data_IF_922179701098
#
_entry.id   IF_922179701098
#
_cell.length_a   1.000
_cell.length_b   1.000
_cell.length_c   1.000
_cell.angle_alpha   90.00
_cell.angle_beta   90.00
_cell.angle_gamma   90.00
#
_symmetry.space_group_name_H-M   'P 1'
#
loop_
_entity.id
_entity.type
_entity.pdbx_description
1 polymer ?
#
# COMPACT_ATOMS: atom_id res chain seq x y z
N UNK A 1 -14.25 16.49 -9.26
CA UNK A 1 -13.00 16.37 -9.75
C UNK A 1 -12.70 14.85 -10.36
N UNK A 2 -12.50 14.96 -11.30
CA UNK A 2 -12.43 13.60 -12.35
C UNK A 2 -10.96 13.26 -12.23
N UNK A 3 -10.62 12.16 -11.59
CA UNK A 3 -8.81 11.72 -12.19
C UNK A 3 -9.17 10.32 -12.17
N UNK A 4 -7.67 10.29 -13.73
CA UNK A 4 -7.63 9.59 -14.52
C UNK A 4 -6.72 8.71 -13.63
N UNK A 5 -7.05 7.09 -13.23
CA UNK A 5 -6.17 6.37 -12.39
C UNK A 5 -5.22 5.91 -13.18
N UNK A 6 -4.05 5.11 -12.96
CA UNK A 6 -3.41 3.55 -13.77
C UNK A 6 -2.62 3.12 -12.75
N UNK A 7 -3.59 1.86 -12.30
CA UNK A 7 -3.15 1.23 -11.32
C UNK A 7 -2.07 0.15 -11.83
N UNK A 8 -1.40 0.61 -11.49
CA UNK A 8 0.14 -0.64 -12.34
C UNK A 8 0.93 -1.50 -11.38
N UNK A 9 0.87 -2.89 -11.29
CA UNK A 9 1.75 -3.70 -11.10
C UNK A 9 2.46 -4.20 -12.40
N UNK A 10 4.15 -4.26 -11.72
CA UNK A 10 5.34 -4.70 -12.43
C UNK A 10 5.45 -6.33 -11.79
N UNK A 11 5.31 -7.38 -12.85
CA UNK A 11 6.23 -8.69 -12.22
C UNK A 11 7.02 -9.17 -13.52
N UNK A 12 8.44 -8.57 -13.85
CA UNK A 12 9.17 -9.25 -15.12
C UNK A 12 9.51 -10.75 -15.14
N UNK A 13 8.87 -11.33 -14.09
CA UNK A 13 9.39 -12.58 -14.32
C UNK A 13 8.43 -13.59 -14.48
N UNK A 14 7.31 -13.02 -14.06
CA UNK A 14 5.95 -13.92 -14.09
C UNK A 14 6.19 -15.11 -13.58
N UNK A 15 6.51 -15.22 -12.64
CA UNK A 15 6.65 -16.07 -11.50
C UNK A 15 5.46 -15.96 -10.03
N UNK A 16 4.50 -15.37 -10.31
CA UNK A 16 3.30 -14.93 -9.37
C UNK A 16 1.99 -14.46 -9.89
N UNK A 17 1.00 -15.22 -9.68
CA UNK A 17 -0.51 -14.64 -9.97
C UNK A 17 -0.51 -13.04 -9.03
N UNK A 18 -0.92 -12.38 -9.71
CA UNK A 18 -1.19 -11.18 -9.49
C UNK A 18 -2.53 -10.89 -9.50
N UNK A 19 -3.40 -9.64 -7.99
CA UNK A 19 -4.42 -9.70 -8.12
C UNK A 19 -4.63 -8.14 -7.34
N UNK A 20 -5.47 -7.78 -7.62
CA UNK A 20 -5.56 -6.24 -6.71
C UNK A 20 -7.19 -6.50 -6.12
N UNK A 21 -6.89 -6.49 -4.51
CA UNK A 21 -7.73 -6.16 -3.59
C UNK A 21 -8.11 -5.71 -3.18
N UNK A 22 -7.73 -4.26 -3.33
CA UNK A 22 -8.33 -2.74 -2.66
C UNK A 22 -7.88 -1.38 -3.45
N UNK A 23 -8.74 -0.42 -3.95
CA UNK A 23 -8.27 0.43 -4.81
C UNK A 23 -9.21 1.57 -4.21
N UNK A 24 -8.69 2.92 -3.17
CA UNK A 24 -9.45 3.84 -3.26
C UNK A 24 -8.90 5.29 -3.26
N UNK A 25 -9.82 5.87 -2.82
CA UNK A 25 -8.66 7.48 -3.24
C UNK A 25 -9.33 8.67 -1.71
N UNK A 26 -8.50 8.79 -1.21
CA UNK A 26 -8.74 10.10 0.01
C UNK A 26 -8.15 11.23 -0.56
N UNK A 27 -9.40 12.03 -0.13
CA UNK A 27 -9.77 13.64 -0.42
C UNK A 27 -10.15 14.45 0.07
N UNK A 28 -9.50 15.31 0.43
CA UNK A 28 -10.35 16.99 1.54
C UNK A 28 -9.81 16.15 3.07
N UNK A 29 -8.57 17.13 3.18
CA UNK A 29 -8.20 16.87 4.69
C UNK A 29 -8.51 15.69 5.67
N UNK A 30 -7.84 14.47 4.98
CA UNK A 30 -8.17 13.05 5.34
C UNK A 30 -9.54 12.25 5.90
N UNK A 31 -10.11 12.95 5.36
CA UNK A 31 -11.49 12.61 6.03
C UNK A 31 -12.59 11.72 4.87
N UNK A 32 -12.49 12.08 3.79
CA UNK A 32 -13.34 11.06 2.71
C UNK A 32 -12.58 10.29 2.03
N UNK A 33 -13.54 9.05 2.05
CA UNK A 33 -13.01 7.44 1.26
C UNK A 33 -13.71 7.27 0.17
N UNK A 34 -13.18 7.14 -0.75
CA UNK A 34 -13.86 7.10 -2.11
C UNK A 34 -13.27 5.40 -2.68
N UNK A 35 -14.05 4.57 -2.31
CA UNK A 35 -13.69 3.22 -2.73
C UNK A 35 -13.94 2.57 -4.38
N UNK A 36 -13.21 2.57 -5.19
CA UNK A 36 -13.39 1.68 -6.20
C UNK A 36 -13.83 0.15 -6.62
N UNK A 37 -14.82 0.06 -6.67
CA UNK A 37 -15.55 -1.62 -6.77
C UNK A 37 -14.67 -2.46 -7.34
N UNK A 38 -13.80 -3.07 -6.56
CA UNK A 38 -12.95 -4.27 -7.17
C UNK A 38 -13.42 -5.40 -8.27
N UNK A 39 -14.32 -5.66 -8.09
CA UNK A 39 -15.41 -6.37 -8.78
C UNK A 39 -15.98 -5.79 -9.65
N UNK A 40 -16.03 -4.41 -10.22
CA UNK A 40 -16.26 -3.68 -11.30
C UNK A 40 -14.60 -3.94 -12.04
N UNK A 41 -13.68 -4.21 -11.93
CA UNK A 41 -12.10 -3.75 -12.62
C UNK A 41 -11.81 -5.21 -12.78
N UNK A 42 -10.88 -5.54 -13.99
CA UNK A 42 -10.71 -6.24 -14.63
C UNK A 42 -8.74 -5.69 -15.01
N UNK A 43 -8.15 -6.72 -14.35
CA UNK A 43 -6.53 -6.72 -14.60
C UNK A 43 -5.95 -7.24 -15.72
N UNK A 44 -5.22 -6.41 -16.78
CA UNK A 44 -5.42 -6.86 -18.37
C UNK A 44 -3.66 -7.09 -18.22
N UNK A 45 -3.34 -7.44 -19.16
CA UNK A 45 -1.75 -6.91 -19.81
C UNK A 45 -1.66 -6.53 -20.89
N UNK A 46 -1.77 -4.93 -21.16
CA UNK A 46 -1.35 -4.63 -22.47
C UNK A 46 0.06 -5.24 -23.22
N UNK A 47 -0.94 -5.55 -24.71
CA UNK A 47 -0.18 -5.75 -25.65
C UNK A 47 1.18 -5.22 -25.81
N UNK A 48 2.24 -5.20 -25.92
CA UNK A 48 3.33 -6.05 -26.42
C UNK A 48 4.09 -6.81 -24.96
N UNK A 49 3.91 -6.00 -24.19
CA UNK A 49 4.49 -6.18 -22.96
C UNK A 49 3.67 -6.59 -21.58
N UNK A 50 3.82 -8.28 -21.91
CA UNK A 50 3.34 -8.86 -20.66
C UNK A 50 3.93 -8.82 -19.51
N UNK A 51 4.64 -8.03 -18.98
CA UNK A 51 5.24 -8.34 -17.31
C UNK A 51 4.84 -7.32 -16.57
N UNK A 52 3.93 -6.52 -17.16
CA UNK A 52 2.78 -5.46 -16.22
C UNK A 52 1.40 -5.83 -16.49
N UNK A 53 0.93 -5.78 -15.18
CA UNK A 53 -0.89 -5.56 -15.41
C UNK A 53 -1.31 -3.97 -14.90
N UNK A 54 -2.09 -3.72 -15.42
CA UNK A 54 -3.16 -2.39 -14.94
C UNK A 54 -4.42 -2.86 -15.03
N UNK A 55 -4.88 -2.23 -13.74
CA UNK A 55 -6.35 -2.40 -13.41
C UNK A 55 -7.34 -1.31 -14.24
N UNK A 56 -7.93 -1.52 -14.94
CA UNK A 56 -9.32 -1.40 -15.69
C UNK A 56 -10.32 -1.72 -15.60
N UNK A 57 -11.50 -0.44 -15.99
CA UNK A 57 -13.08 -1.08 -15.71
C UNK A 57 -13.31 -2.45 -16.46
N UNK A 58 -14.10 -3.82 -15.96
CA UNK A 58 -14.33 -4.47 -17.21
C UNK A 58 -15.20 -4.42 -17.72
N UNK A 59 -14.55 -4.02 -18.66
CA UNK A 59 -15.79 -3.82 -20.32
C UNK A 59 -14.56 -4.58 -21.54
N UNK A 60 -15.38 -5.35 -22.45
CA UNK A 60 -14.61 -6.43 -23.41
C UNK A 60 -13.49 -6.75 -23.09
N UNK A 61 -12.85 -7.30 -23.87
CA UNK A 61 -11.70 -7.81 -23.91
C UNK A 61 -10.47 -6.80 -24.19
N UNK A 62 -10.65 -5.46 -24.55
CA UNK A 62 -9.73 -4.62 -24.48
C UNK A 62 -9.36 -3.96 -23.13
N UNK A 63 -7.91 -4.00 -23.06
CA UNK A 63 -6.86 -3.40 -22.14
C UNK A 63 -6.88 -2.28 -22.13
N UNK A 64 -7.32 -1.05 -21.67
CA UNK A 64 -7.51 0.24 -21.55
C UNK A 64 -6.43 0.55 -20.56
N UNK A 65 -6.08 1.76 -20.73
CA UNK A 65 -4.62 2.39 -20.06
C UNK A 65 -5.35 3.01 -18.89
N UNK A 66 -5.88 2.62 -17.59
CA UNK A 66 -6.07 2.79 -16.21
C UNK A 66 -7.69 2.61 -16.60
N UNK A 67 -8.20 3.92 -15.77
CA UNK A 67 -9.58 3.82 -15.39
C UNK A 67 -9.97 5.38 -14.81
N UNK A 68 -11.17 6.05 -14.56
CA UNK A 68 -11.46 7.13 -14.35
C UNK A 68 -12.49 7.32 -13.29
N UNK A 69 -12.45 7.71 -12.27
CA UNK A 69 -12.95 8.06 -10.97
C UNK A 69 -13.27 9.94 -10.66
N UNK A 70 -14.62 9.45 -10.87
CA UNK A 70 -15.31 11.14 -10.33
C UNK A 70 -15.33 11.39 -9.12
N UNK A 71 -15.27 11.77 -7.98
CA UNK A 71 -15.32 12.21 -6.71
C UNK A 71 -15.68 13.78 -6.71
N UNK A 72 -16.65 13.78 -6.12
CA UNK A 72 -17.77 14.98 -5.36
C UNK A 72 -16.77 15.67 -4.27
N UNK A 73 -15.80 16.53 -4.59
CA UNK A 73 -15.13 17.05 -3.63
C UNK A 73 -14.98 18.72 -4.33
N UNK A 74 -14.93 19.65 -3.44
CA UNK A 74 -14.65 21.10 -3.94
C UNK A 74 -13.29 21.26 -3.19
N UNK A 75 -12.44 21.88 -4.28
CA UNK A 75 -11.58 22.95 -3.44
C UNK A 75 -10.19 21.49 -2.86
N UNK A 76 -10.07 20.46 -4.00
CA UNK A 76 -8.96 19.24 -3.47
C UNK A 76 -7.46 20.10 -3.96
N UNK A 77 -6.75 20.25 -2.84
CA UNK A 77 -5.31 20.34 -2.79
C UNK A 77 -4.43 19.38 -3.14
N UNK A 78 -4.59 18.22 -2.47
CA UNK A 78 -4.30 16.78 -2.31
C UNK A 78 -5.29 16.09 -1.94
N UNK A 79 -4.84 14.51 -3.04
CA UNK A 79 -5.08 13.24 -2.55
C UNK A 79 -4.46 12.42 -2.77
N UNK A 80 -4.63 11.26 -1.76
CA UNK A 80 -3.75 10.04 -1.25
C UNK A 80 -5.00 8.75 -2.27
N UNK A 81 -4.30 8.17 -3.47
CA UNK A 81 -4.47 7.05 -4.02
C UNK A 81 -3.76 5.52 -3.22
N UNK A 82 -4.85 5.05 -2.45
CA UNK A 82 -4.35 3.59 -1.84
C UNK A 82 -4.36 2.24 -2.99
N UNK A 83 -3.75 1.13 -3.30
CA UNK A 83 -3.93 0.34 -3.56
C UNK A 83 -3.58 -0.99 -2.89
N UNK A 84 -3.90 -1.91 -2.79
CA UNK A 84 -3.63 -3.08 -2.19
C UNK A 84 -3.49 -3.93 -3.18
N UNK A 85 -1.85 -5.00 -3.22
CA UNK A 85 -1.98 -5.79 -4.34
C UNK A 85 -1.42 -7.16 -3.51
N UNK A 86 -1.86 -8.16 -3.99
CA UNK A 86 -1.92 -9.88 -4.18
C UNK A 86 -0.83 -9.99 -4.80
N UNK A 87 0.32 -11.23 -4.31
CA UNK A 87 0.90 -12.06 -4.73
C UNK A 87 0.76 -13.39 -4.42
N UNK A 88 0.74 -14.26 -5.39
CA UNK A 88 0.82 -15.79 -5.36
C UNK A 88 1.82 -16.20 -6.54
N UNK A 89 2.57 -16.76 -5.44
CA UNK A 89 4.12 -17.67 -6.34
C UNK A 89 3.93 -18.52 -6.84
N UNK A 90 4.72 -19.63 -7.32
CA UNK A 90 4.17 -20.70 -8.01
C UNK A 90 4.52 -21.78 -6.75
N UNK A 91 5.44 -21.81 -5.54
CA UNK A 91 5.47 -22.01 -4.27
C UNK A 91 4.22 -21.84 -3.73
N UNK A 92 3.32 -21.26 -3.80
CA UNK A 92 2.04 -20.78 -3.16
C UNK A 92 2.57 -19.83 -2.20
N UNK A 93 3.73 -19.41 -1.75
CA UNK A 93 3.89 -17.90 -0.59
C UNK A 93 3.05 -16.67 -1.42
N UNK A 94 2.38 -16.41 -0.58
CA UNK A 94 1.22 -15.27 -0.26
C UNK A 94 1.61 -13.93 0.20
N UNK A 95 1.83 -12.65 -0.73
CA UNK A 95 2.47 -11.45 -0.19
C UNK A 95 1.35 -10.53 -0.27
N UNK A 96 1.19 -9.46 0.57
CA UNK A 96 0.36 -8.07 0.80
C UNK A 96 1.05 -7.26 -0.11
N UNK A 97 1.04 -6.47 -1.04
CA UNK A 97 1.19 -5.17 -1.10
C UNK A 97 1.02 -3.86 -1.29
N UNK A 98 0.92 -2.72 -0.23
CA UNK A 98 0.36 -1.53 0.04
C UNK A 98 1.12 -0.76 -0.48
N UNK A 99 0.44 0.15 -1.48
CA UNK A 99 1.25 1.41 -2.11
C UNK A 99 0.33 2.71 -2.29
N UNK A 100 0.72 4.05 -1.33
CA UNK A 100 0.09 4.94 -1.19
C UNK A 100 0.90 5.83 -1.98
N UNK A 101 -0.01 6.50 -3.05
CA UNK A 101 0.47 7.38 -3.93
C UNK A 101 -0.49 8.84 -3.88
N UNK A 102 0.38 10.04 -2.98
CA UNK A 102 -0.16 11.27 -2.51
C UNK A 102 0.24 12.32 -4.18
N UNK A 103 -0.82 12.92 -4.59
CA UNK A 103 -0.89 13.82 -5.48
C UNK A 103 -0.86 15.15 -4.83
N UNK A 104 0.03 16.24 -4.91
CA UNK A 104 -0.19 17.78 -4.44
C UNK A 104 -0.30 18.38 -5.82
N UNK A 105 -1.81 19.09 -5.76
CA UNK A 105 -2.26 19.67 -7.42
C UNK A 105 -1.59 21.37 -7.56
N UNK A 106 -0.74 21.16 -8.16
CA UNK A 106 -0.19 22.29 -8.58
C UNK A 106 -0.94 23.52 -8.23
N UNK A 107 -1.94 23.48 -9.24
CA UNK A 107 -2.75 24.93 -9.21
C UNK A 107 -4.67 24.15 -9.14
N UNK A 108 -5.33 25.14 -9.24
CA UNK A 108 -6.71 24.92 -9.51
C UNK A 108 -7.94 25.14 -10.48
N UNK A 109 -7.02 25.38 -11.78
CA UNK A 109 -7.59 26.00 -13.19
C UNK A 109 -8.42 24.92 -13.60
N UNK A 110 -8.10 23.57 -13.62
CA UNK A 110 -9.48 22.80 -13.97
C UNK A 110 -9.70 21.58 -13.02
N UNK A 111 -10.56 20.76 -13.84
CA UNK A 111 -11.75 19.92 -12.71
C UNK A 111 -10.96 18.09 -13.34
N UNK A 112 -9.80 18.33 -13.66
CA UNK A 112 -9.10 16.86 -13.94
C UNK A 112 -7.74 16.77 -13.64
N UNK A 113 -7.47 15.45 -13.00
CA UNK A 113 -5.76 15.39 -12.95
C UNK A 113 -5.71 13.89 -13.86
N UNK A 114 -4.64 13.45 -14.06
CA UNK A 114 -4.26 12.11 -14.71
C UNK A 114 -3.16 11.71 -13.43
N UNK A 115 -2.71 10.47 -13.54
CA UNK A 115 -1.18 9.62 -12.68
C UNK A 115 -0.57 9.47 -13.70
N UNK A 116 -1.09 9.33 -15.54
CA UNK A 116 -0.31 9.26 -16.24
C UNK A 116 0.62 10.66 -16.73
N UNK A 117 1.87 10.41 -16.38
CA UNK A 117 2.31 12.05 -16.69
C UNK A 117 2.36 12.36 -18.22
N UNK A 118 2.28 11.69 -19.35
CA UNK A 118 2.20 11.90 -20.84
C UNK A 118 1.30 12.79 -20.67
N UNK A 119 0.11 12.59 -20.05
CA UNK A 119 -1.17 13.41 -21.02
C UNK A 119 -0.78 14.58 -20.08
N UNK A 120 -0.39 15.35 -18.93
CA UNK A 120 -0.33 16.62 -18.37
C UNK A 120 0.97 17.24 -18.66
N UNK A 121 1.91 16.35 -19.28
CA UNK A 121 3.26 17.27 -19.83
C UNK A 121 3.19 18.62 -20.53
N UNK A 122 2.16 19.21 -21.26
CA UNK A 122 2.67 20.09 -21.66
C UNK A 122 2.05 21.12 -20.46
N UNK A 123 1.67 20.51 -19.32
CA UNK A 123 0.95 21.59 -18.08
C UNK A 123 2.24 21.46 -16.75
N UNK A 124 3.37 20.87 -17.07
CA UNK A 124 4.43 20.65 -16.47
C UNK A 124 4.81 22.27 -16.26
N UNK A 125 5.17 22.53 -14.88
CA UNK A 125 5.97 23.60 -14.56
C UNK A 125 7.65 23.21 -14.39
N UNK A 126 8.21 24.54 -13.76
CA UNK A 126 9.98 23.85 -14.20
C UNK A 126 10.27 22.94 -13.07
N UNK A 127 9.18 22.47 -11.61
CA UNK A 127 9.40 21.82 -11.09
C UNK A 127 9.57 20.10 -12.06
N UNK A 128 8.97 19.99 -13.23
CA UNK A 128 8.88 18.92 -13.98
C UNK A 128 10.18 18.73 -14.97
N UNK A 129 10.62 19.70 -14.76
CA UNK A 129 11.80 19.96 -16.67
C UNK A 129 12.38 18.92 -16.84
N UNK A 130 12.93 17.92 -15.89
CA UNK A 130 13.78 17.03 -16.08
C UNK A 130 13.02 15.25 -15.95
N UNK A 131 11.85 15.11 -15.58
CA UNK A 131 10.97 14.00 -15.72
C UNK A 131 10.95 13.77 -16.82
N UNK A 132 11.40 12.36 -16.75
CA UNK A 132 10.80 11.06 -17.85
C UNK A 132 9.46 10.34 -17.54
N UNK A 133 8.60 10.20 -18.47
CA UNK A 133 6.91 9.84 -17.79
C UNK A 133 7.39 8.64 -17.58
N UNK A 134 8.22 7.80 -18.20
CA UNK A 134 8.82 6.46 -17.38
C UNK A 134 9.18 6.32 -15.95
N UNK A 135 9.71 7.04 -15.39
CA UNK A 135 10.46 7.45 -14.65
C UNK A 135 9.67 8.25 -13.43
N UNK A 136 8.22 8.41 -13.87
CA UNK A 136 7.24 9.53 -12.85
C UNK A 136 5.80 8.84 -12.81
N UNK A 137 5.63 7.84 -13.51
CA UNK A 137 4.27 7.43 -13.63
C UNK A 137 4.55 6.31 -12.41
N UNK A 138 3.05 6.47 -11.26
CA UNK A 138 3.34 6.04 -10.31
C UNK A 138 3.29 4.11 -10.56
N UNK A 139 4.05 3.12 -9.54
CA UNK A 139 3.58 1.83 -9.99
C UNK A 139 4.14 0.57 -8.74
N UNK A 140 3.50 -0.29 -8.52
CA UNK A 140 4.05 -0.99 -7.85
C UNK A 140 4.73 -1.93 -8.64
N UNK A 141 6.04 -2.92 -8.19
CA UNK A 141 6.72 -4.03 -8.47
C UNK A 141 6.68 -5.11 -7.68
N UNK A 142 7.44 -6.35 -8.05
CA UNK A 142 6.96 -6.96 -7.25
C UNK A 142 8.54 -7.50 -6.57
N UNK A 143 9.75 -6.83 -7.33
CA UNK A 143 11.01 -6.64 -6.88
C UNK A 143 11.20 -5.24 -7.24
N UNK A 144 11.91 -4.43 -5.90
CA UNK A 144 12.30 -3.05 -7.14
C UNK A 144 13.53 -2.73 -7.49
N UNK A 145 13.87 -4.22 -8.82
CA UNK A 145 15.05 -4.31 -9.38
C UNK A 145 15.01 -2.83 -10.17
N UNK A 146 13.94 -2.65 -10.98
CA UNK A 146 13.86 -1.28 -11.86
C UNK A 146 13.94 0.49 -11.37
N UNK A 147 13.77 0.20 -9.99
CA UNK A 147 13.92 1.79 -9.95
C UNK A 147 14.98 1.99 -9.03
N UNK A 148 16.02 0.62 -8.94
CA UNK A 148 17.75 0.92 -8.72
C UNK A 148 18.32 1.34 -9.93
N UNK A 149 18.08 0.95 -11.26
CA UNK A 149 18.54 1.07 -12.48
C UNK A 149 18.21 2.57 -12.67
N UNK A 150 17.44 2.85 -12.77
CA UNK A 150 16.50 4.45 -13.05
C UNK A 150 16.63 5.01 -11.72
N UNK A 151 17.39 5.93 -10.92
CA UNK A 151 16.36 6.92 -10.14
C UNK A 151 15.33 7.85 -10.39
N UNK A 152 14.08 7.31 -9.75
CA UNK A 152 12.81 7.82 -9.74
C UNK A 152 12.80 9.69 -9.20
N UNK A 153 12.28 10.48 -10.05
CA UNK A 153 12.39 11.78 -9.79
C UNK A 153 11.47 12.71 -8.06
N UNK A 154 10.86 10.96 -7.85
CA UNK A 154 10.05 11.54 -6.62
C UNK A 154 10.46 10.99 -5.12
N UNK A 155 9.85 11.61 -4.26
CA UNK A 155 10.48 11.00 -2.67
C UNK A 155 9.44 9.79 -2.73
N UNK A 156 10.64 9.06 -2.69
CA UNK A 156 10.00 7.49 -2.91
C UNK A 156 9.89 6.73 -0.87
N UNK A 157 9.59 6.26 -0.23
CA UNK A 157 9.54 5.47 0.69
C UNK A 157 9.41 3.48 0.34
N UNK A 158 10.04 2.77 0.21
CA UNK A 158 10.17 1.38 -0.11
C UNK A 158 9.83 0.74 1.16
N UNK A 159 9.17 -0.15 1.22
CA UNK A 159 9.20 -1.21 2.91
C UNK A 159 9.19 -3.00 2.09
N UNK A 160 10.21 -3.00 2.35
CA UNK A 160 10.42 -4.43 1.84
C UNK A 160 10.24 -5.80 2.62
N UNK A 161 9.37 -6.92 2.10
CA UNK A 161 9.83 -8.25 2.57
C UNK A 161 10.96 -8.85 3.00
N UNK A 162 11.57 -9.30 3.98
CA UNK A 162 13.08 -9.77 4.05
C UNK A 162 13.52 -10.90 2.80
N UNK A 163 12.48 -11.57 2.17
CA UNK A 163 13.14 -12.38 1.08
C UNK A 163 13.53 -10.79 -0.49
N UNK A 164 13.33 -9.72 0.32
CA UNK A 164 13.70 -8.59 -1.21
C UNK A 164 12.46 -8.32 -1.82
N UNK A 165 10.82 -9.19 -1.45
CA UNK A 165 9.96 -8.59 -2.34
C UNK A 165 9.43 -7.08 -1.70
N UNK A 166 8.57 -6.22 -2.59
CA UNK A 166 8.59 -4.93 -2.27
C UNK A 166 7.17 -5.28 -1.15
N UNK A 167 7.41 -4.94 -0.25
CA UNK A 167 6.20 -4.74 0.48
C UNK A 167 5.51 -3.33 0.72
N UNK A 168 5.66 -2.86 0.61
CA UNK A 168 4.97 -1.09 1.02
C UNK A 168 5.44 -0.50 -0.19
N UNK A 169 5.10 0.60 -0.71
CA UNK A 169 5.52 1.84 -1.51
C UNK A 169 4.66 3.07 -1.29
N UNK A 170 5.56 3.99 -0.13
CA UNK A 170 5.04 5.42 -0.38
C UNK A 170 5.64 6.22 -1.90
N UNK A 171 4.84 7.03 -2.92
CA UNK A 171 5.23 7.95 -3.24
C UNK A 171 4.11 9.23 -3.38
N UNK A 172 5.30 10.42 -3.11
CA UNK A 172 4.38 11.55 -3.58
C UNK A 172 4.75 12.24 -4.91
N UNK A 173 3.51 12.85 -5.06
CA UNK A 173 3.72 13.56 -7.27
C UNK A 173 3.17 14.83 -6.73
N UNK A 174 3.98 15.87 -7.28
CA UNK A 174 3.00 17.27 -7.77
C UNK A 174 2.76 16.94 -9.09
N UNK A 175 1.41 17.16 -9.43
CA UNK A 175 0.49 17.30 -11.13
C UNK A 175 -0.05 18.73 -11.38
N UNK A 176 0.03 18.54 -11.96
CA UNK A 176 -1.22 20.21 -12.25
C UNK A 176 -2.47 19.51 -12.85
N UNK A 177 -2.97 20.10 -12.83
CA UNK A 177 -4.89 20.07 -13.29
C UNK A 177 -4.43 20.52 -14.74
N UNK A 178 -5.66 19.77 -15.59
CA UNK A 178 -5.67 19.43 -16.80
C UNK A 178 -7.17 19.70 -17.47
N UNK A 179 -7.55 20.53 -18.44
CA UNK A 179 -8.86 20.17 -19.02
C UNK A 179 -9.59 18.91 -19.46
N UNK A 180 -10.61 18.55 -19.02
CA UNK A 180 -11.37 17.38 -19.50
C UNK A 180 -11.03 17.03 -21.11
N UNK A 181 -11.42 17.84 -21.75
CA UNK A 181 -11.10 18.13 -23.74
C UNK A 181 -10.16 17.38 -23.84
N UNK A 182 -9.33 18.08 -22.99
CA UNK A 182 -7.66 17.76 -23.38
C UNK A 182 -6.79 16.43 -23.20
N UNK A 183 -7.56 16.03 -21.72
CA UNK A 183 -7.16 14.79 -20.97
C UNK A 183 -7.71 14.10 -22.27
N UNK A 184 -8.76 13.47 -22.66
CA UNK A 184 -9.15 12.70 -23.77
C UNK A 184 -8.65 13.11 -24.68
N UNK A 185 -8.33 14.09 -25.52
CA UNK A 185 -7.63 13.86 -26.92
C UNK A 185 -6.44 13.71 -26.96
N UNK A 186 -5.48 14.29 -25.61
CA UNK A 186 -4.24 13.17 -25.72
C UNK A 186 -4.19 11.89 -25.40
N UNK A 187 -4.95 11.25 -24.15
CA UNK A 187 -5.08 10.24 -24.01
C UNK A 187 -5.75 9.44 -25.40
N UNK A 188 -6.31 9.68 -26.54
CA UNK A 188 -6.68 9.24 -27.94
C UNK A 188 -5.58 9.14 -28.53
N UNK A 189 -4.56 9.92 -28.89
CA UNK A 189 -3.55 9.83 -29.44
C UNK A 189 -1.75 9.22 -29.25
N UNK A 190 -1.99 9.22 -27.48
CA UNK A 190 -1.03 8.39 -27.06
C UNK A 190 -1.60 7.21 -26.71
N UNK A 191 -2.83 6.57 -26.75
CA UNK A 191 -2.85 5.10 -26.19
C UNK A 191 -3.65 4.46 -27.00
N UNK A 192 -4.15 4.99 -28.22
CA UNK A 192 -4.15 4.33 -29.51
C UNK A 192 -6.24 4.09 -29.43
N UNK A 193 -6.75 4.11 -28.49
CA UNK A 193 -8.22 4.14 -28.76
C UNK A 193 -8.21 3.20 -27.37
N UNK A 194 -6.65 3.24 -26.55
CA UNK A 194 -7.24 2.64 -25.38
C UNK A 194 -7.55 3.75 -23.92
N UNK A 195 -8.11 4.76 -24.36
CA UNK A 195 -7.97 6.11 -23.10
C UNK A 195 -9.57 5.06 -22.75
N UNK A 196 -10.03 5.53 -21.73
CA UNK A 196 -10.94 4.85 -20.95
C UNK A 196 -12.01 6.25 -21.15
N UNK A 197 -13.43 5.19 -21.28
CA UNK A 197 -14.85 6.20 -21.72
C UNK A 197 -15.34 7.26 -20.33
N UNK A 198 -15.73 8.11 -20.52
CA UNK A 198 -16.13 8.84 -19.19
C UNK A 198 -17.49 8.12 -18.85
N UNK A 199 -18.23 7.96 -19.96
CA UNK A 199 -19.84 7.87 -19.86
C UNK A 199 -19.82 6.42 -19.54
N UNK A 200 -18.29 5.40 -19.93
CA UNK A 200 -18.56 4.10 -19.92
C UNK A 200 -17.65 3.31 -18.61
N UNK A 201 -16.44 3.77 -18.77
CA UNK A 201 -15.65 3.72 -17.75
C UNK A 201 -15.67 4.52 -16.45
N UNK A 202 -16.18 5.00 -16.32
CA UNK A 202 -16.19 6.47 -15.25
C UNK A 202 -16.99 5.93 -13.97
N UNK A 203 -16.19 6.19 -13.29
CA UNK A 203 -16.74 5.26 -11.47
C UNK A 203 -17.17 6.52 -10.72
N UNK A 204 -18.58 6.97 -10.87
CA UNK A 204 -19.21 7.78 -9.82
C UNK A 204 -19.02 7.93 -8.53
N UNK A 205 -17.89 8.45 -8.01
CA UNK A 205 -17.68 7.65 -6.49
C UNK A 205 -18.70 8.73 -5.35
N UNK A 206 -19.71 8.05 -4.55
CA UNK A 206 -20.04 8.84 -3.51
C UNK A 206 -19.16 8.45 -2.74
N UNK A 207 -19.01 9.75 -1.33
CA UNK A 207 -18.29 9.37 -0.16
C UNK A 207 -19.06 8.63 0.56
N UNK A 208 -18.16 8.07 1.46
CA UNK A 208 -17.89 7.36 2.71
C UNK A 208 -17.83 7.89 3.80
N UNK A 209 -18.38 8.22 4.90
CA UNK A 209 -17.62 9.20 6.09
C UNK A 209 -16.63 8.21 6.75
N UNK A 210 -15.53 7.90 6.92
CA UNK A 210 -14.96 6.99 7.99
C UNK A 210 -15.22 7.35 8.78
N UNK A 211 -16.04 6.23 10.01
CA UNK A 211 -16.34 6.81 10.94
C UNK A 211 -15.41 6.86 11.99
N UNK A 212 -15.90 7.69 13.19
CA UNK A 212 -14.71 8.07 14.36
C UNK A 212 -14.29 6.92 14.85
N UNK A 213 -14.94 5.63 14.77
CA UNK A 213 -13.89 4.37 15.57
C UNK A 213 -13.01 3.95 14.09
N UNK A 214 -13.46 4.25 13.18
CA UNK A 214 -12.36 3.38 11.79
C UNK A 214 -10.86 4.51 11.74
N UNK A 215 -11.18 5.76 11.94
CA UNK A 215 -9.89 6.97 12.43
C UNK A 215 -9.54 6.52 13.40
N UNK A 216 -10.05 6.54 14.47
CA UNK A 216 -9.31 6.17 15.52
C UNK A 216 -8.52 4.68 15.79
N UNK A 217 -9.40 3.56 15.06
CA UNK A 217 -8.61 2.25 14.76
C UNK A 217 -7.74 2.42 14.27
N UNK A 218 -7.51 2.96 12.84
CA UNK A 218 -6.09 3.65 11.95
C UNK A 218 -5.30 4.17 12.74
N UNK A 219 -5.47 5.38 13.46
CA UNK A 219 -4.32 6.05 13.98
C UNK A 219 -3.86 5.24 15.28
N UNK A 220 -4.43 4.68 15.90
CA UNK A 220 -4.22 3.30 17.10
C UNK A 220 -2.95 2.38 16.45
N UNK A 221 -3.57 1.99 15.48
CA UNK A 221 -2.49 0.56 14.78
C UNK A 221 -0.93 1.66 14.60
N UNK A 222 -1.29 2.68 13.59
CA UNK A 222 0.10 3.28 13.07
C UNK A 222 0.70 3.56 14.44
N UNK A 223 0.08 4.41 15.34
CA UNK A 223 0.88 4.65 17.07
C UNK A 223 1.27 3.21 17.82
N UNK A 224 0.74 2.10 17.43
CA UNK A 224 1.07 1.14 18.31
C UNK A 224 2.59 -0.07 17.80
N UNK A 225 1.88 0.28 16.52
CA UNK A 225 3.06 -0.01 15.30
C UNK A 225 4.61 0.45 15.51
N UNK A 226 4.46 1.90 15.39
CA UNK A 226 5.50 2.62 15.85
C UNK A 226 6.19 2.42 17.01
N UNK A 227 5.38 2.58 18.01
CA UNK A 227 6.13 2.33 19.11
C UNK A 227 6.82 1.11 19.79
N UNK A 228 6.46 0.03 18.97
CA UNK A 228 6.99 -1.59 19.12
C UNK A 228 8.05 -1.44 18.14
N UNK A 229 8.11 -0.90 17.30
CA UNK A 229 9.52 -1.01 16.37
C UNK A 229 10.44 0.22 16.56
N UNK A 230 10.02 0.91 17.36
CA UNK A 230 10.76 2.27 18.40
C UNK A 230 11.84 1.32 19.60
N UNK A 231 10.98 0.30 19.95
CA UNK A 231 11.03 -0.20 21.02
C UNK A 231 12.27 -1.30 20.92
N UNK A 232 12.05 -1.52 19.47
CA UNK A 232 12.73 -2.92 18.90
C UNK A 232 13.95 -2.28 18.63
N UNK A 233 14.24 -1.32 17.85
CA UNK A 233 15.35 -0.73 17.50
C UNK A 233 16.56 -0.37 18.85
N UNK A 234 15.79 0.06 19.75
CA UNK A 234 16.38 0.48 21.18
C UNK A 234 17.01 -0.88 21.66
N UNK A 235 16.27 -2.07 21.11
CA UNK A 235 17.22 -3.27 21.84
C UNK A 235 18.11 -3.84 20.50
N UNK A 236 18.65 -3.07 19.69
CA UNK A 236 19.79 -3.44 18.46
C UNK A 236 18.90 -4.35 17.37
N UNK A 237 17.78 -4.47 17.83
CA UNK A 237 17.09 -5.45 16.77
C UNK A 237 17.18 -5.15 15.50
N UNK A 238 17.13 -6.02 14.33
CA UNK A 238 17.23 -5.60 12.96
C UNK A 238 15.60 -4.78 12.38
N UNK A 239 15.27 -3.83 12.12
CA UNK A 239 14.07 -3.15 11.23
C UNK A 239 13.02 -4.09 10.88
N UNK A 240 13.80 -5.10 9.82
CA UNK A 240 12.82 -5.70 9.05
C UNK A 240 12.39 -6.70 9.86
N UNK A 241 13.50 -7.51 10.55
CA UNK A 241 12.76 -9.05 11.82
C UNK A 241 11.56 -8.79 12.70
N UNK A 242 11.76 -7.30 13.07
CA UNK A 242 10.63 -6.59 14.00
C UNK A 242 9.41 -6.03 13.51
N UNK A 243 10.08 -5.96 11.83
CA UNK A 243 8.86 -5.71 11.21
C UNK A 243 7.80 -6.78 10.33
N UNK A 244 8.56 -7.71 10.26
CA UNK A 244 7.73 -8.77 9.76
C UNK A 244 6.76 -9.41 10.72
N UNK A 245 7.77 -9.70 12.08
CA UNK A 245 6.86 -10.48 13.34
C UNK A 245 5.67 -9.61 13.87
N UNK A 246 5.88 -8.56 13.98
CA UNK A 246 4.82 -7.42 13.95
C UNK A 246 3.81 -7.55 13.55
N UNK A 247 3.85 -7.42 12.00
CA UNK A 247 2.76 -7.68 11.12
C UNK A 247 2.28 -8.99 10.83
N UNK A 248 3.30 -10.16 11.16
CA UNK A 248 2.26 -11.57 11.21
C UNK A 248 1.53 -11.47 12.10
N UNK A 249 1.91 -11.35 13.68
CA UNK A 249 1.28 -11.52 14.90
C UNK A 249 -0.30 -10.53 15.12
N UNK A 250 -0.23 -9.34 14.04
CA UNK A 250 -1.24 -9.03 13.70
C UNK A 250 -2.52 -9.87 13.15
N UNK A 251 -1.76 -10.26 12.49
CA UNK A 251 -3.00 -11.44 12.01
C UNK A 251 -3.43 -13.18 11.84
N UNK A 252 -2.16 -13.55 12.68
CA UNK A 252 -2.17 -15.09 12.88
C UNK A 252 -1.15 -15.35 14.59
N UNK A 253 -1.25 -16.01 15.03
CA UNK A 253 -0.42 -17.02 16.21
C UNK A 253 0.37 -17.72 15.13
N UNK A 254 1.45 -18.19 15.74
CA UNK A 254 3.12 -18.68 15.29
C UNK A 254 3.93 -19.14 16.73
N UNK A 255 4.30 -20.18 15.97
CA UNK A 255 5.12 -20.56 17.46
C UNK A 255 7.02 -19.72 16.55
N UNK A 256 8.40 -20.00 17.59
CA UNK A 256 9.66 -19.69 17.26
C UNK A 256 9.89 -20.14 16.40
N UNK A 257 9.68 -21.20 15.99
CA UNK A 257 10.04 -22.81 14.75
C UNK A 257 9.25 -21.76 13.73
N UNK A 258 8.04 -21.57 13.89
CA UNK A 258 7.59 -21.12 12.57
C UNK A 258 7.67 -19.56 12.06
N UNK A 259 8.54 -18.95 12.77
CA UNK A 259 9.46 -18.21 13.16
C UNK A 259 10.39 -18.39 11.39
N UNK A 260 11.09 -19.31 12.45
CA UNK A 260 12.40 -19.43 11.97
C UNK A 260 12.07 -20.02 10.42
N UNK A 261 11.28 -21.19 10.24
CA UNK A 261 10.56 -21.59 8.90
C UNK A 261 10.69 -20.00 7.79
N UNK A 262 9.84 -18.85 7.99
CA UNK A 262 9.66 -17.71 7.62
C UNK A 262 11.10 -17.16 7.76
N UNK A 263 12.20 -17.22 8.29
CA UNK A 263 13.65 -16.47 8.44
C UNK A 263 14.59 -17.18 7.75
N UNK A 264 14.41 -18.34 7.49
CA UNK A 264 15.73 -19.42 7.41
C UNK A 264 16.45 -19.39 6.30
N UNK A 265 15.76 -18.56 5.44
CA UNK A 265 16.95 -18.46 4.05
C UNK A 265 18.07 -17.40 4.62
N UNK A 266 17.90 -16.65 5.96
CA UNK A 266 18.81 -15.51 5.99
C UNK A 266 18.95 -15.44 7.57
N UNK A 267 18.46 -15.94 8.42
CA UNK A 267 19.09 -15.88 9.47
C UNK A 267 18.61 -17.66 10.08
N UNK A 268 20.01 -17.76 11.16
CA UNK A 268 19.79 -19.21 11.60
C UNK A 268 19.12 -19.26 12.49
N UNK A 269 18.54 -20.66 12.94
CA UNK A 269 17.75 -20.83 14.11
C UNK A 269 18.08 -20.06 15.43
N UNK A 270 19.23 -20.58 15.92
CA UNK A 270 19.61 -19.60 16.80
C UNK A 270 19.84 -18.00 16.85
N UNK A 271 19.47 -17.45 15.87
CA UNK A 271 20.07 -16.09 15.51
C UNK A 271 18.26 -15.60 15.74
N UNK A 272 17.17 -16.34 14.96
CA UNK A 272 15.62 -16.27 15.29
C UNK A 272 15.44 -16.27 16.69
N UNK A 273 15.79 -17.26 17.34
CA UNK A 273 15.28 -17.35 18.54
C UNK A 273 15.90 -16.44 19.21
N UNK A 274 16.80 -16.10 19.20
CA UNK A 274 17.77 -15.06 20.28
C UNK A 274 17.16 -13.47 19.88
N UNK A 275 17.01 -13.41 18.86
CA UNK A 275 15.79 -11.86 18.70
C UNK A 275 14.38 -12.29 19.02
N UNK A 276 13.86 -13.43 19.24
CA UNK A 276 11.90 -13.28 19.87
C UNK A 276 12.54 -13.75 21.01
N UNK A 277 13.31 -14.32 21.84
CA UNK A 277 13.89 -14.18 23.08
C UNK A 277 14.00 -12.97 23.55
N UNK A 278 15.03 -11.77 22.86
CA UNK A 278 14.99 -10.69 23.46
C UNK A 278 13.60 -10.25 23.18
N UNK A 279 12.54 -10.19 22.65
CA UNK A 279 11.69 -9.61 22.15
C UNK A 279 10.80 -9.91 23.72
N UNK A 280 10.43 -10.90 23.61
CA UNK A 280 9.46 -12.24 24.59
C UNK A 280 10.11 -11.49 26.19
N UNK A 281 11.70 -11.14 26.61
CA UNK A 281 11.87 -10.70 28.04
C UNK A 281 12.21 -9.38 27.83
N UNK A 282 11.52 -8.39 26.73
CA UNK A 282 11.38 -7.08 26.95
C UNK A 282 10.24 -6.49 26.32
N UNK A 283 9.03 -7.71 26.84
CA UNK A 283 7.60 -7.40 26.62
C UNK A 283 7.47 -6.90 25.49
N UNK A 284 8.08 -6.94 24.21
CA UNK A 284 7.56 -7.02 22.61
C UNK A 284 6.58 -7.71 22.45
N UNK A 285 6.73 -9.02 22.73
CA UNK A 285 5.69 -10.77 22.64
C UNK A 285 5.29 -10.77 24.03
N UNK A 286 4.55 -11.69 23.82
CA UNK A 286 3.97 -12.36 25.07
C UNK A 286 3.99 -14.14 24.78
N UNK A 287 4.21 -15.43 25.43
CA UNK A 287 3.95 -16.20 25.22
C UNK A 287 2.44 -16.69 25.72
N UNK A 288 1.68 -17.42 25.01
CA UNK A 288 0.27 -17.66 25.58
C UNK A 288 0.54 -18.90 26.56
N UNK A 289 -0.20 -18.33 27.91
CA UNK A 289 0.20 -18.78 28.69
C UNK A 289 0.10 -20.53 29.40
N UNK A 290 -1.00 -20.79 28.05
CA UNK A 290 -1.91 -22.57 28.06
C UNK A 290 -0.07 -23.34 28.27
N UNK A 291 0.81 -23.06 27.28
CA UNK A 291 2.34 -23.18 27.04
C UNK A 291 3.17 -22.99 27.98
N UNK A 292 3.24 -22.59 29.12
CA UNK A 292 3.84 -21.94 30.15
C UNK A 292 4.86 -22.88 31.04
N UNK A 293 4.74 -24.35 30.85
CA UNK A 293 5.22 -24.99 31.17
C UNK A 293 6.46 -26.33 30.38
N UNK A 294 6.16 -25.74 29.23
CA UNK A 294 7.36 -25.95 28.33
C UNK A 294 7.95 -24.73 28.08
N UNK A 295 9.54 -25.11 27.48
CA UNK A 295 10.70 -23.36 27.29
C UNK A 295 9.95 -22.32 26.29
N UNK A 296 10.68 -21.45 25.97
CA UNK A 296 10.55 -21.27 24.77
C UNK A 296 11.03 -22.13 23.56
N UNK A 297 9.99 -22.67 23.11
CA UNK A 297 10.81 -23.95 22.27
C UNK A 297 9.45 -24.18 21.09
N UNK A 298 9.60 -25.07 20.48
CA UNK A 298 8.13 -25.15 18.63
C UNK A 298 6.80 -25.56 19.45
N UNK A 299 7.11 -25.37 20.59
CA UNK A 299 5.28 -25.78 21.36
C UNK A 299 4.43 -24.37 21.52
N UNK A 300 5.08 -23.57 21.90
CA UNK A 300 4.74 -22.09 22.20
C UNK A 300 4.48 -21.22 21.57
N UNK A 301 3.05 -20.61 22.01
CA UNK A 301 2.66 -19.61 20.79
C UNK A 301 3.15 -17.83 21.20
N UNK A 302 3.66 -17.27 19.79
CA UNK A 302 3.93 -16.15 20.28
C UNK A 302 2.30 -15.31 19.73
N UNK A 303 2.55 -13.74 21.01
CA UNK A 303 1.23 -12.90 20.56
C UNK A 303 2.01 -11.35 20.72
N UNK A 304 1.24 -10.26 20.18
CA UNK A 304 1.79 -9.13 20.44
C UNK A 304 1.46 -8.89 21.65
N UNK A 305 2.42 -8.24 22.97
CA UNK A 305 1.63 -7.50 24.20
C UNK A 305 0.96 -7.01 23.80
N UNK A 306 -0.33 -6.66 24.78
CA UNK A 306 -1.34 -5.72 24.69
C UNK A 306 -0.83 -3.88 24.46
N UNK A 307 -0.11 -3.67 24.26
CA UNK A 307 0.67 -2.62 24.49
C UNK A 307 0.88 -2.22 23.25
N UNK A 308 1.19 -2.97 22.20
CA UNK A 308 1.30 -2.85 20.82
C UNK A 308 0.08 -3.39 20.26
N UNK A 309 -0.56 -4.41 20.53
CA UNK A 309 -1.61 -4.57 20.12
C UNK A 309 -2.43 -4.21 19.69
N UNK A 310 -2.85 -3.67 18.30
CA UNK A 310 -4.35 -2.32 17.90
C UNK A 310 -5.72 -3.11 18.33
N UNK A 311 -5.82 -4.09 18.27
CA UNK A 311 -6.94 -4.94 18.25
C UNK A 311 -7.41 -4.89 20.10
N UNK A 312 -6.64 -4.52 20.74
CA UNK A 312 -6.96 -4.41 22.21
C UNK A 312 -6.77 -2.95 22.42
N UNK A 313 -8.23 -2.52 22.36
CA UNK A 313 -8.83 -0.98 22.72
C UNK A 313 -8.14 -0.94 24.46
N UNK A 314 -7.17 -0.53 24.55
CA UNK A 314 -7.13 -0.56 26.34
C UNK A 314 -7.73 1.02 27.22
N UNK A 315 -9.10 1.07 27.34
CA UNK A 315 -9.88 1.28 27.63
C UNK A 315 -9.50 1.96 29.20
N UNK A 316 -8.65 2.78 28.80
CA UNK A 316 -7.96 3.83 30.09
C UNK A 316 -9.10 4.93 30.50
N UNK A 317 -10.00 4.82 30.76
CA UNK A 317 -11.20 5.53 31.32
C UNK A 317 -12.11 4.55 32.34
N UNK A 318 -11.56 3.59 33.18
CA UNK A 318 -12.16 3.41 34.16
C UNK A 318 -11.56 3.40 35.54
N UNK A 319 -11.02 4.35 35.71
CA UNK A 319 -10.85 4.84 37.17
C UNK A 319 -10.79 6.45 37.83
N UNK A 320 -12.02 7.16 37.15
CA UNK A 320 -12.53 8.40 38.10
C UNK A 320 -14.05 8.28 38.32
N UNK A 321 -14.40 7.30 38.84
CA UNK A 321 -15.80 7.46 39.72
C UNK A 321 -16.23 6.51 40.62
N UNK A 322 -15.83 6.00 41.90
CA UNK A 322 -16.55 5.37 42.65
C UNK A 322 -15.32 6.50 43.75
N UNK A 323 -15.70 7.37 44.23
CA UNK A 323 -15.45 8.00 45.70
C UNK A 323 -16.42 9.21 45.58
N UNK A 324 -17.33 9.14 45.71
CA UNK A 324 -18.41 10.05 45.91
C UNK A 324 -19.73 9.58 46.75
#
# INVERSE_FOLDING_TARGET
>A
MLIHLTPTFINPFRDAKVTLERLSITAGNDRFEYDIPIEDLALKRPFPNKTYYIACRKRKNKAFIGLLAHIEEDEINTFTVYEEWKTITDNGFEHSHFHYITFHLLDNKFNSVSQNFCLWQAYSTERHKDWASVSCTPKMELYAKISKDNPRRNEIEDGYYFNGVLKQRIEQYYVSTIPHSELFERGEILFSNRMPDINLDGFNLTRYMMNDEEIRAMDNQMSKEKNFLKKAAELGLPFDFCQTVYTFLLSTYITPEGFHSIFSNMYSSDTVFEYLERMVEHNLLIIDEQDSELGFDDTSFLTLNIEYDPSILVDNEREIFDKS
#
